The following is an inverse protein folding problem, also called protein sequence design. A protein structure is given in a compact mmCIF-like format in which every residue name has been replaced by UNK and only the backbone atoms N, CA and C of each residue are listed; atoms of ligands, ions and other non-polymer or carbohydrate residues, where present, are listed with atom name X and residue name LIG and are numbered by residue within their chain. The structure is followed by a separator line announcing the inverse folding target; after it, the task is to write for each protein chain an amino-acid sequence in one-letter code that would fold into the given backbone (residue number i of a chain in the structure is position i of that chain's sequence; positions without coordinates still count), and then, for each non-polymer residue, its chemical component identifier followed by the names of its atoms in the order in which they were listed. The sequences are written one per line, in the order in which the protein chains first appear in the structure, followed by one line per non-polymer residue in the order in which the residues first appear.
data_IF_410091335889
#
_entry.id   IF_410091335889
#
_cell.length_a   1.000
_cell.length_b   1.000
_cell.length_c   1.000
_cell.angle_alpha   90.00
_cell.angle_beta   90.00
_cell.angle_gamma   90.00
#
_symmetry.space_group_name_H-M   'P 1'
#
loop_
_entity.id
_entity.type
_entity.pdbx_description
1 polymer ?
#
# COMPACT_ATOMS: atom_id res chain seq x y z
N UNK A 1 -11.54 16.50 6.11
CA UNK A 1 -10.79 14.62 5.77
C UNK A 1 -9.10 15.18 6.55
N UNK A 2 -8.27 14.44 7.61
CA UNK A 2 -7.37 14.03 7.91
C UNK A 2 -6.65 12.76 7.71
N UNK A 3 -6.30 12.00 6.97
CA UNK A 3 -5.36 10.97 7.11
C UNK A 3 -3.91 10.64 7.89
N UNK A 4 -4.17 10.27 9.03
CA UNK A 4 -2.91 9.60 9.51
C UNK A 4 -2.81 8.05 9.30
N UNK A 5 -1.40 8.05 9.02
CA UNK A 5 -1.41 6.35 8.55
C UNK A 5 0.05 5.66 9.27
N UNK A 6 0.63 5.10 9.64
CA UNK A 6 1.59 4.26 10.36
C UNK A 6 2.27 3.12 9.36
N UNK A 7 3.27 3.37 8.41
CA UNK A 7 3.67 2.28 7.60
C UNK A 7 4.97 1.59 8.14
N UNK A 8 5.16 0.37 8.09
CA UNK A 8 6.11 -0.12 8.10
C UNK A 8 6.63 -0.53 6.70
N UNK A 9 7.83 -0.55 6.13
CA UNK A 9 8.89 -0.75 4.78
C UNK A 9 10.37 -1.40 5.11
N UNK A 10 9.61 -3.04 5.39
CA UNK A 10 11.03 -3.89 5.08
C UNK A 10 11.27 -3.85 3.87
N UNK A 11 12.79 -3.72 3.50
CA UNK A 11 13.35 -3.95 2.34
C UNK A 11 14.39 -4.89 2.45
N UNK A 12 14.79 -5.47 1.19
CA UNK A 12 15.94 -6.51 1.05
C UNK A 12 16.81 -6.06 -0.18
N UNK A 13 17.78 -5.93 -0.27
CA UNK A 13 18.43 -5.50 -1.50
C UNK A 13 19.18 -6.48 -1.82
N UNK A 14 19.42 -7.22 -3.01
CA UNK A 14 20.15 -8.13 -4.17
C UNK A 14 20.62 -7.58 -5.52
N UNK A 15 21.46 -7.08 -5.24
CA UNK A 15 22.54 -6.61 -6.35
C UNK A 15 21.74 -5.77 -6.88
N UNK A 16 20.88 -6.16 -7.80
CA UNK A 16 20.35 -4.93 -8.98
C UNK A 16 18.96 -4.99 -8.78
N UNK A 17 17.91 -5.87 -7.72
CA UNK A 17 16.81 -6.38 -7.30
C UNK A 17 16.67 -5.69 -5.92
N UNK A 18 15.52 -5.02 -5.68
CA UNK A 18 15.17 -4.55 -3.87
C UNK A 18 13.80 -5.07 -3.96
N UNK A 19 13.78 -5.80 -2.95
CA UNK A 19 12.35 -6.36 -2.84
C UNK A 19 11.96 -5.36 -1.44
N UNK A 20 10.93 -5.31 -1.17
CA UNK A 20 10.34 -4.26 -0.05
C UNK A 20 8.72 -4.79 0.07
N UNK A 21 8.19 -4.93 1.37
CA UNK A 21 7.06 -5.04 1.75
C UNK A 21 6.48 -3.36 2.40
N UNK A 22 5.36 -3.10 2.52
CA UNK A 22 4.63 -2.16 2.74
C UNK A 22 3.45 -2.51 3.64
N UNK A 23 3.65 -2.50 5.56
CA UNK A 23 2.41 -3.07 6.36
C UNK A 23 2.65 -1.60 7.06
N UNK A 24 0.73 -1.45 6.97
CA UNK A 24 0.38 -0.34 7.36
C UNK A 24 -0.87 -0.59 8.17
N UNK A 25 -1.14 0.81 8.80
CA UNK A 25 -2.39 0.42 9.97
C UNK A 25 -2.78 2.24 9.39
N UNK A 26 -3.63 2.78 8.85
CA UNK A 26 -4.35 4.06 8.76
C UNK A 26 -5.52 4.18 9.55
N UNK A 27 -5.10 5.51 10.04
CA UNK A 27 -6.51 5.89 10.58
C UNK A 27 -7.18 7.25 9.73
N UNK A 28 -8.42 6.94 9.52
CA UNK A 28 -9.21 8.40 8.30
C UNK A 28 -10.25 8.58 9.42
N UNK A 29 -9.58 10.06 9.32
CA UNK A 29 -10.90 11.32 9.80
C UNK A 29 -11.78 12.14 9.44
N UNK A 30 -12.55 11.50 9.24
CA UNK A 30 -13.68 12.77 8.45
C UNK A 30 -14.02 12.96 9.68
N UNK A 31 -14.73 14.10 9.17
CA UNK A 31 -14.89 15.60 9.95
C UNK A 31 -16.80 16.32 9.48
N UNK A 32 -17.38 15.47 9.42
CA UNK A 32 -18.94 16.27 9.06
C UNK A 32 -19.71 15.95 9.73
N UNK A 33 -19.57 16.67 11.03
CA UNK A 33 -20.74 16.96 12.23
C UNK A 33 -20.84 15.85 13.01
N UNK A 34 -20.36 14.45 12.77
CA UNK A 34 -19.83 13.03 13.75
C UNK A 34 -18.65 12.95 13.62
N UNK A 35 -17.64 12.63 14.70
CA UNK A 35 -16.52 11.84 14.47
C UNK A 35 -16.56 10.39 13.90
N UNK A 36 -16.34 10.01 12.61
CA UNK A 36 -16.16 8.77 12.35
C UNK A 36 -14.65 8.71 11.93
N UNK A 37 -14.17 7.38 13.12
CA UNK A 37 -12.86 7.28 12.88
C UNK A 37 -12.75 5.40 12.29
N UNK A 38 -12.32 5.15 11.09
CA UNK A 38 -12.62 4.01 10.55
C UNK A 38 -10.75 3.45 10.49
N UNK A 39 -10.76 2.33 10.85
CA UNK A 39 -8.99 2.32 10.68
C UNK A 39 -8.66 1.02 9.63
N UNK A 40 -8.28 1.01 9.14
CA UNK A 40 -8.16 0.13 8.01
C UNK A 40 -6.35 -0.43 7.85
N UNK A 41 -6.48 -1.86 7.78
CA UNK A 41 -4.82 -2.40 7.41
C UNK A 41 -4.82 -1.97 6.38
N UNK A 42 -3.65 -1.85 5.83
CA UNK A 42 -3.20 -1.75 4.36
C UNK A 42 -1.60 -2.27 4.20
N UNK A 43 -1.44 -3.33 3.35
CA UNK A 43 -0.06 -4.10 2.94
C UNK A 43 0.09 -3.93 1.62
N UNK A 44 1.11 -4.21 1.17
CA UNK A 44 1.74 -3.86 -0.02
C UNK A 44 3.15 -4.44 -0.33
N UNK A 45 3.33 -4.74 -1.34
CA UNK A 45 4.95 -5.71 -1.99
C UNK A 45 5.10 -5.00 -2.88
N UNK A 46 6.70 -4.68 -3.11
CA UNK A 46 7.17 -4.05 -4.29
C UNK A 46 8.51 -4.54 -4.51
N UNK A 47 8.86 -4.55 -5.92
CA UNK A 47 10.21 -4.94 -6.30
C UNK A 47 10.56 -3.76 -7.47
N UNK A 48 12.12 -2.87 -7.15
CA UNK A 48 13.20 -2.35 -7.83
C UNK A 48 14.34 -2.84 -8.40
N UNK A 49 14.18 -2.73 -9.61
CA UNK A 49 15.20 -2.95 -10.62
C UNK A 49 16.12 -2.08 -10.65
N UNK A 50 17.00 -1.84 -10.75
CA UNK A 50 18.08 -1.17 -10.96
C UNK A 50 18.69 -1.45 -12.34
N UNK A 51 18.30 -1.00 -13.46
CA UNK A 51 18.46 -1.21 -14.86
C UNK A 51 20.24 -0.44 -15.41
N UNK A 52 20.05 0.78 -14.36
CA UNK A 52 21.06 0.93 -14.47
C UNK A 52 21.55 2.22 -13.34
N UNK A 53 22.98 2.37 -13.01
CA UNK A 53 23.47 3.12 -12.14
C UNK A 53 23.08 4.72 -11.89
N UNK A 54 21.70 5.15 -12.79
CA UNK A 54 20.52 6.26 -12.99
C UNK A 54 19.37 5.89 -13.01
N UNK A 55 19.32 4.79 -13.19
CA UNK A 55 17.87 4.16 -13.61
C UNK A 55 17.36 2.99 -12.68
N UNK A 56 16.56 3.19 -12.13
CA UNK A 56 15.49 2.24 -11.32
C UNK A 56 14.18 2.20 -11.82
N UNK A 57 13.89 0.77 -11.94
CA UNK A 57 12.57 0.64 -12.09
C UNK A 57 11.84 0.19 -11.20
N UNK A 58 11.03 0.20 -10.81
CA UNK A 58 10.18 -0.17 -9.77
C UNK A 58 8.61 -0.74 -10.20
N UNK A 59 7.93 -1.43 -9.49
CA UNK A 59 6.76 -1.91 -9.42
C UNK A 59 6.41 -2.59 -8.18
N UNK A 60 5.36 -2.07 -7.92
CA UNK A 60 4.56 -1.88 -6.53
C UNK A 60 3.25 -2.48 -6.53
N UNK A 61 2.91 -3.41 -5.54
CA UNK A 61 1.40 -3.83 -5.55
C UNK A 61 1.14 -3.71 -4.61
N UNK A 62 -0.14 -2.80 -4.34
CA UNK A 62 -0.38 -2.82 -2.76
C UNK A 62 -2.14 -2.62 -2.91
N UNK A 63 -2.40 -3.87 -1.77
CA UNK A 63 -3.84 -3.94 -1.60
C UNK A 63 -4.01 -3.31 -0.36
N UNK A 64 -4.57 -1.72 -0.58
CA UNK A 64 -5.12 -0.87 0.33
C UNK A 64 -6.60 -1.33 1.34
N UNK A 65 -6.73 -2.76 0.97
CA UNK A 65 -8.00 -2.86 1.73
C UNK A 65 -7.72 -4.95 1.57
N UNK A 66 -7.95 -5.55 2.17
CA UNK A 66 -8.44 -6.75 2.71
C UNK A 66 -8.64 -7.12 4.15
N UNK A 67 -9.93 -7.21 4.29
CA UNK A 67 -10.32 -7.35 5.57
C UNK A 67 -11.96 -8.14 5.23
N UNK A 68 -12.28 -8.98 5.38
CA UNK A 68 -13.49 -9.40 5.40
C UNK A 68 -14.62 -9.21 6.57
N UNK A 69 -14.94 -7.82 6.79
CA UNK A 69 -15.74 -7.22 7.93
C UNK A 69 -16.82 -6.85 7.48
N UNK A 70 -16.92 -7.13 6.37
CA UNK A 70 -18.59 -6.54 5.65
C UNK A 70 -19.38 -8.87 5.57
N UNK A 71 -18.86 -9.41 6.49
CA UNK A 71 -19.38 -10.77 6.78
C UNK A 71 -21.47 -10.88 7.36
N UNK A 72 -21.47 -9.07 7.68
CA UNK A 72 -23.15 -9.32 8.31
C UNK A 72 -24.13 -8.59 7.75
N UNK A 73 -23.55 -8.12 6.18
CA UNK A 73 -24.22 -7.58 5.75
C UNK A 73 -24.78 -7.71 3.74
N UNK A 74 -23.91 -8.42 3.05
CA UNK A 74 -24.42 -9.00 1.89
C UNK A 74 -22.88 -10.33 1.65
N UNK A 75 -23.20 -11.42 1.31
CA UNK A 75 -22.11 -12.09 1.06
C UNK A 75 -21.72 -12.48 -0.35
N UNK A 76 -21.71 -11.17 -1.38
CA UNK A 76 -21.91 -11.26 -2.52
C UNK A 76 -21.01 -10.58 -3.47
N UNK A 77 -19.66 -10.05 -2.54
CA UNK A 77 -18.63 -9.36 -3.53
C UNK A 77 -17.64 -8.54 -2.19
N UNK A 78 -16.51 -9.79 -2.43
CA UNK A 78 -15.36 -9.13 -1.55
C UNK A 78 -14.83 -8.01 -2.66
N UNK A 79 -14.80 -7.62 -1.73
CA UNK A 79 -14.48 -5.75 -2.57
C UNK A 79 -12.89 -5.48 -2.22
N UNK A 80 -12.30 -6.03 -3.20
CA UNK A 80 -10.37 -5.82 -2.67
C UNK A 80 -10.07 -4.67 -3.61
N UNK A 81 -9.33 -3.18 -2.77
CA UNK A 81 -9.23 -2.62 -4.07
C UNK A 81 -7.60 -2.92 -4.10
N UNK A 82 -7.48 -3.39 -5.15
CA UNK A 82 -5.86 -3.87 -5.39
C UNK A 82 -5.30 -2.36 -6.60
N UNK A 83 -3.89 -2.35 -6.10
CA UNK A 83 -3.40 -1.01 -6.96
C UNK A 83 -1.87 -1.73 -7.63
N UNK A 84 -1.87 -1.54 -8.61
CA UNK A 84 -0.25 -2.06 -9.81
C UNK A 84 -0.02 -0.73 -10.12
N UNK A 85 0.87 -0.35 -9.20
CA UNK A 85 1.92 1.22 -9.66
C UNK A 85 3.32 0.49 -10.49
N UNK A 86 3.51 1.13 -11.51
CA UNK A 86 5.03 0.75 -12.58
C UNK A 86 5.24 1.74 -12.68
N UNK A 87 6.79 2.11 -12.81
CA UNK A 87 7.22 3.59 -12.74
C UNK A 87 8.82 3.17 -12.75
N UNK A 88 9.52 4.62 -13.25
CA UNK A 88 10.61 4.82 -13.28
C UNK A 88 11.51 5.47 -12.66
N UNK A 89 12.67 5.72 -12.15
CA UNK A 89 13.09 6.59 -10.97
C UNK A 89 14.42 6.81 -11.77
N UNK A 90 14.69 8.08 -11.47
CA UNK A 90 16.03 8.17 -12.18
C UNK A 90 16.90 8.78 -10.96
N UNK A 91 17.96 8.51 -10.44
CA UNK A 91 18.82 9.35 -9.60
C UNK A 91 20.27 9.80 -10.39
N UNK A 92 20.21 11.12 -9.79
CA UNK A 92 21.12 12.03 -10.07
C UNK A 92 22.55 12.17 -8.96
#
# INVERSE_FOLDING_TARGET
MSNIALYLKPQYALNQVTLYGLLGYGQVKLDDGATHSENSFQWGLGANFSATDTIDVFVDYTRLYDDNGFDDLSPANDFSVDTINVGVSYNF
#
